data_IF_085514005924
#
_entry.id   IF_085514005924
#
_cell.length_a   1.000
_cell.length_b   1.000
_cell.length_c   1.000
_cell.angle_alpha   90.00
_cell.angle_beta   90.00
_cell.angle_gamma   90.00
#
_symmetry.space_group_name_H-M   'P 1'
#
loop_
_entity.id
_entity.type
_entity.pdbx_description
1 polymer ?
#
# COMPACT_ATOMS: atom_id res chain seq x y z
N UNK A 1 -14.60 7.74 -8.07
CA UNK A 1 -14.29 6.42 -7.21
C UNK A 1 -14.05 5.34 -7.39
N UNK A 2 -14.95 4.46 -8.16
CA UNK A 2 -14.37 3.17 -8.98
C UNK A 2 -13.08 2.86 -9.39
N UNK A 3 -12.93 4.19 -10.12
CA UNK A 3 -11.57 3.76 -11.18
C UNK A 3 -10.72 4.36 -9.64
N UNK A 4 -10.43 4.88 -8.74
CA UNK A 4 -9.49 5.16 -7.11
C UNK A 4 -9.10 3.72 -6.83
N UNK A 5 -9.93 2.89 -6.45
CA UNK A 5 -10.17 2.04 -6.26
C UNK A 5 -9.34 0.80 -7.01
N UNK A 6 -9.62 0.55 -8.47
CA UNK A 6 -8.75 -0.33 -9.04
C UNK A 6 -7.01 0.45 -9.00
N UNK A 7 -6.91 2.10 -9.19
CA UNK A 7 -5.66 2.26 -9.04
C UNK A 7 -4.95 1.96 -7.43
N UNK A 8 -5.63 1.97 -6.34
CA UNK A 8 -5.07 1.68 -5.39
C UNK A 8 -4.76 0.25 -5.19
N UNK A 9 -5.84 -0.74 -5.49
CA UNK A 9 -5.58 -2.11 -5.79
C UNK A 9 -3.99 -2.75 -6.60
N UNK A 10 -4.07 -2.23 -7.67
CA UNK A 10 -2.75 -2.39 -8.74
C UNK A 10 -1.52 -1.45 -8.23
N UNK A 11 -1.63 -0.65 -7.48
CA UNK A 11 -0.39 -0.51 -6.96
C UNK A 11 -0.21 -1.73 -5.88
N UNK A 12 -0.92 -1.67 -5.09
CA UNK A 12 -1.02 -2.88 -3.40
C UNK A 12 -0.26 -4.09 -4.27
N UNK A 13 -0.55 -4.33 -5.43
CA UNK A 13 -0.25 -5.68 -6.23
C UNK A 13 1.20 -5.18 -6.52
N UNK A 14 1.73 -4.27 -7.38
CA UNK A 14 3.05 -3.13 -7.52
C UNK A 14 4.05 -3.30 -6.25
N UNK A 15 3.34 -3.27 -5.24
CA UNK A 15 4.06 -3.63 -4.07
C UNK A 15 4.57 -4.65 -3.15
N UNK A 16 3.51 -5.62 -3.66
CA UNK A 16 3.84 -7.06 -3.08
C UNK A 16 5.20 -7.50 -4.57
N UNK A 17 4.96 -7.26 -5.68
CA UNK A 17 6.21 -7.39 -6.63
C UNK A 17 7.58 -7.01 -6.27
N UNK A 18 7.39 -5.33 -5.22
CA UNK A 18 8.84 -5.33 -5.34
C UNK A 18 9.17 -5.95 -4.34
N UNK A 19 8.32 -6.47 -2.79
CA UNK A 19 8.94 -7.13 -1.81
C UNK A 19 9.53 -8.69 -2.19
N UNK A 20 8.86 -9.08 -3.37
CA UNK A 20 9.50 -10.80 -3.60
C UNK A 20 10.69 -10.22 -4.18
N UNK A 21 11.05 -9.11 -5.10
CA UNK A 21 12.18 -8.66 -5.58
C UNK A 21 13.17 -8.76 -4.44
N UNK A 22 12.90 -8.21 -2.69
CA UNK A 22 13.45 -7.72 -1.98
C UNK A 22 14.09 -8.93 -1.52
N UNK A 23 13.03 -10.16 -1.20
CA UNK A 23 13.26 -11.58 -0.53
C UNK A 23 14.50 -11.90 -1.89
N UNK A 24 14.35 -12.18 -3.11
CA UNK A 24 15.23 -12.65 -4.02
C UNK A 24 16.62 -12.59 -4.07
N UNK A 25 16.77 -10.99 -3.59
CA UNK A 25 17.74 -9.89 -3.49
C UNK A 25 18.72 -10.18 -2.45
N UNK A 26 17.91 -10.08 -1.41
CA UNK A 26 18.92 -11.32 0.24
C UNK A 26 18.92 -12.45 0.40
N UNK A 27 18.60 -13.34 -0.22
CA UNK A 27 18.65 -14.46 -0.83
C UNK A 27 20.62 -14.18 -1.88
N UNK A 28 21.22 -12.98 -2.82
CA UNK A 28 21.84 -12.71 -3.30
C UNK A 28 22.93 -12.23 -2.97
N UNK A 29 23.12 -10.85 -3.61
CA UNK A 29 24.51 -10.07 -3.07
C UNK A 29 23.47 -9.06 -2.44
N UNK A 30 22.05 -8.51 -2.16
CA UNK A 30 21.42 -7.55 -1.56
C UNK A 30 22.27 -6.03 -1.81
N UNK A 31 21.99 -5.82 -2.95
CA UNK A 31 22.72 -4.71 -3.73
C UNK A 31 21.66 -3.72 -4.06
N UNK A 32 19.91 -4.27 -4.14
CA UNK A 32 19.06 -3.51 -4.59
C UNK A 32 18.32 -3.65 -3.64
N UNK A 33 18.10 -4.19 -2.38
CA UNK A 33 17.64 -4.40 -1.01
C UNK A 33 16.70 -2.75 -0.88
N UNK A 34 17.93 -1.82 -0.81
CA UNK A 34 17.23 -0.44 -0.62
C UNK A 34 16.45 -0.12 -1.30
N UNK A 35 16.49 -0.17 -3.01
CA UNK A 35 15.91 0.81 -4.01
C UNK A 35 14.57 -0.08 -3.58
N UNK A 36 14.60 -0.89 -3.80
CA UNK A 36 13.04 -1.88 -3.59
C UNK A 36 12.28 -1.39 -2.57
N UNK A 37 13.08 -1.18 -1.58
CA UNK A 37 11.89 -0.71 -0.36
C UNK A 37 11.66 0.51 -0.10
N UNK A 38 12.66 1.52 -0.98
CA UNK A 38 12.01 2.95 -1.47
C UNK A 38 10.98 3.00 -2.87
N UNK A 39 11.24 1.95 -3.70
CA UNK A 39 9.71 2.26 -4.11
C UNK A 39 8.76 1.73 -3.57
N UNK A 40 8.34 0.78 -2.86
CA UNK A 40 7.47 0.45 -1.96
C UNK A 40 6.73 1.80 -1.12
N UNK A 41 7.85 2.11 -0.10
CA UNK A 41 7.66 3.22 0.67
C UNK A 41 6.75 4.27 -0.40
N UNK A 42 6.94 4.90 -1.09
CA UNK A 42 6.60 5.53 -2.58
C UNK A 42 5.29 5.29 -3.08
N UNK A 43 5.20 4.42 -3.36
CA UNK A 43 3.83 3.59 -3.49
C UNK A 43 3.13 3.63 -2.78
N UNK A 44 2.97 3.34 -1.56
CA UNK A 44 2.57 3.18 -0.04
C UNK A 44 1.78 4.56 -0.17
N UNK A 45 2.94 5.04 -0.15
CA UNK A 45 2.40 6.79 0.08
C UNK A 45 1.49 7.87 -0.99
N UNK A 46 1.25 7.08 -2.01
CA UNK A 46 0.36 6.97 -3.24
C UNK A 46 -0.46 5.98 -2.64
N UNK A 47 -0.89 5.22 -2.20
CA UNK A 47 -2.16 4.44 -1.62
C UNK A 47 -2.52 5.35 -0.78
N UNK A 48 -1.90 5.75 0.48
CA UNK A 48 -2.71 6.59 1.13
C UNK A 48 -3.00 8.26 1.14
N UNK A 49 -2.50 8.72 0.05
CA UNK A 49 -3.26 10.02 -1.01
C UNK A 49 -4.89 9.64 -1.63
N UNK A 50 -4.38 8.23 -2.50
CA UNK A 50 -5.62 8.13 -3.25
C UNK A 50 -6.70 7.56 -1.86
N UNK A 51 -6.89 7.02 -0.91
CA UNK A 51 -7.26 6.60 -0.01
C UNK A 51 -7.91 7.80 0.73
N UNK A 52 -7.30 8.91 0.93
CA UNK A 52 -7.69 10.25 1.44
C UNK A 52 -8.84 10.82 0.13
N UNK A 53 -7.95 10.45 -0.90
CA UNK A 53 -9.14 11.49 -2.21
C UNK A 53 -10.20 10.58 -2.63
N UNK A 54 -9.99 9.20 -1.97
CA UNK A 54 -11.37 8.67 -2.17
C UNK A 54 -12.69 8.45 -0.84
N UNK A 55 -11.77 9.03 0.68
CA UNK A 55 -12.66 9.14 1.27
C UNK A 55 -13.89 10.69 1.06
N UNK A 56 -12.58 11.53 0.84
CA UNK A 56 -13.17 12.61 0.54
C UNK A 56 -14.33 12.65 -0.57
N UNK A 57 -14.30 12.33 -1.64
CA UNK A 57 -14.80 11.72 -2.86
C UNK A 57 -16.61 11.47 -2.58
N UNK A 58 -16.35 10.24 -1.04
CA UNK A 58 -17.45 9.61 -0.48
C UNK A 58 -18.17 10.98 0.34
N UNK A 59 -17.37 11.60 1.39
CA UNK A 59 -18.35 12.52 1.98
C UNK A 59 -18.84 13.70 0.58
N UNK A 60 -18.42 13.82 -0.48
CA UNK A 60 -19.09 15.13 -1.03
C UNK A 60 -19.78 14.63 -2.49
N UNK A 61 -20.13 13.04 -2.01
CA UNK A 61 -21.34 12.38 -3.03
C UNK A 61 -22.86 12.60 -2.35
N UNK A 62 -23.74 13.07 -3.16
CA UNK A 62 -25.03 12.54 -2.15
C UNK A 62 -25.08 11.25 -2.77
N UNK A 63 -25.52 10.25 -1.68
CA UNK A 63 -25.80 9.01 -1.72
C UNK A 63 -27.01 8.95 -1.08
N UNK A 64 -27.77 8.05 -2.54
CA UNK A 64 -29.64 7.37 -2.30
C UNK A 64 -29.07 6.19 -1.34
N UNK A 65 -28.19 5.65 -0.72
CA UNK A 65 -28.00 4.71 -0.08
C UNK A 65 -27.81 4.51 1.46
N UNK A 66 -28.29 3.56 2.17
CA UNK A 66 -28.00 3.40 3.36
C UNK A 66 -27.37 3.93 4.10
N UNK A 67 -26.96 4.03 5.16
CA UNK A 67 -25.17 4.58 5.75
C UNK A 67 -24.11 2.84 6.04
N UNK A 68 -24.94 1.99 6.49
CA UNK A 68 -24.86 0.38 6.41
C UNK A 68 -23.87 0.53 4.97
N UNK A 69 -24.07 0.49 4.00
CA UNK A 69 -23.69 0.59 2.90
C UNK A 69 -22.44 1.40 2.59
N UNK A 70 -22.47 2.85 3.23
CA UNK A 70 -21.51 3.55 3.36
C UNK A 70 -20.17 2.99 4.06
N UNK A 71 -21.07 2.56 5.28
CA UNK A 71 -20.04 2.05 6.39
C UNK A 71 -18.92 1.09 5.78
N UNK A 72 -19.69 -0.17 5.20
CA UNK A 72 -18.93 -1.20 4.34
C UNK A 72 -18.23 -0.59 3.26
N UNK A 73 -18.63 0.04 2.35
CA UNK A 73 -17.44 0.61 1.38
C UNK A 73 -16.14 1.25 2.09
N UNK A 74 -16.87 1.94 3.20
CA UNK A 74 -15.77 2.51 3.87
C UNK A 74 -14.22 1.63 4.05
N UNK A 75 -14.52 0.46 5.13
CA UNK A 75 -14.14 -0.87 5.41
C UNK A 75 -13.13 -1.22 4.53
N UNK A 76 -13.86 -1.40 3.66
CA UNK A 76 -13.31 -2.38 2.39
C UNK A 76 -12.11 -1.18 1.87
N UNK A 77 -11.95 -0.67 1.93
CA UNK A 77 -11.26 0.94 1.56
C UNK A 77 -9.90 0.57 3.05
N UNK A 78 -10.39 0.53 4.56
CA UNK A 78 -8.92 0.53 5.07
C UNK A 78 -8.94 -0.85 4.93
N UNK A 79 -9.37 -1.66 4.80
CA UNK A 79 -8.84 -2.80 4.62
C UNK A 79 -7.62 -3.42 3.60
N UNK A 80 -7.86 -2.28 2.41
CA UNK A 80 -7.26 -2.04 1.12
C UNK A 80 -5.71 -1.46 1.41
N UNK A 81 -5.78 -0.24 1.97
CA UNK A 81 -4.87 0.32 2.81
C UNK A 81 -4.03 -0.15 3.43
N UNK A 82 -4.37 -1.05 4.26
CA UNK A 82 -3.57 -1.94 5.34
C UNK A 82 -2.84 -3.18 4.93
N UNK A 83 -3.27 -3.46 3.81
CA UNK A 83 -2.69 -4.76 2.90
C UNK A 83 -1.09 -4.33 2.41
N UNK A 84 -1.08 -2.70 1.73
CA UNK A 84 -0.11 -2.07 1.36
C UNK A 84 0.85 -1.50 2.59
N UNK A 85 0.53 -0.83 3.69
CA UNK A 85 1.13 -0.65 4.43
C UNK A 85 2.09 -2.26 5.28
N UNK A 86 1.15 -3.04 5.33
CA UNK A 86 1.57 -4.38 5.50
C UNK A 86 2.80 -4.98 5.14
N UNK A 87 2.92 -4.59 3.81
CA UNK A 87 3.79 -4.87 2.62
C UNK A 87 5.12 -3.87 3.11
N UNK A 88 5.14 -2.30 3.51
CA UNK A 88 6.00 -1.41 3.70
C UNK A 88 6.29 -1.74 5.00
N UNK A 89 5.49 -2.27 5.57
CA UNK A 89 6.43 -2.76 7.04
C UNK A 89 7.20 -4.09 6.99
N UNK A 90 7.27 -4.69 6.00
CA UNK A 90 7.84 -5.58 6.28
C UNK A 90 9.35 -5.59 5.41
N UNK A 91 9.12 -4.48 4.38
CA UNK A 91 10.49 -4.26 4.13
C UNK A 91 10.84 -2.96 4.63
N UNK A 92 10.32 -2.09 5.47
CA UNK A 92 11.30 -1.37 6.57
C UNK A 92 11.92 -2.41 7.86
N UNK A 93 11.53 -3.63 8.31
CA UNK A 93 11.84 -4.59 9.03
C UNK A 93 13.15 -4.99 8.34
N UNK A 94 12.74 -5.57 7.05
CA UNK A 94 14.22 -5.61 6.75
C UNK A 94 15.34 -4.53 6.77
N UNK A 95 15.11 -3.76 6.24
CA UNK A 95 15.66 -2.28 6.18
C UNK A 95 16.71 -2.34 7.14
N UNK A 96 15.74 -2.02 8.56
CA UNK A 96 16.13 -2.13 9.86
C UNK A 96 17.35 -3.37 10.16
N UNK A 97 17.00 -4.22 9.63
CA UNK A 97 17.73 -5.77 10.05
C UNK A 97 19.14 -5.45 9.01
N UNK A 98 19.29 -4.89 7.83
CA UNK A 98 20.28 -4.82 6.91
C UNK A 98 21.20 -3.73 7.50
N UNK A 99 20.74 -2.57 8.41
CA UNK A 99 21.05 -1.23 9.01
C UNK A 99 22.25 -1.41 10.07
N UNK A 100 20.91 -2.59 11.20
CA UNK A 100 21.67 -3.31 12.43
C UNK A 100 22.74 -3.84 12.58
N UNK A 101 23.21 -3.89 11.37
CA UNK A 101 23.81 -5.52 11.41
C UNK A 101 25.75 -5.47 11.36
N UNK A 102 25.79 -3.85 11.58
CA UNK A 102 27.11 -3.44 11.35
C UNK A 102 27.66 -3.16 12.79
#
# INVERSE_FOLDING_TARGET
TINIILEIMDITVECSVFLDKILIDLLKDRENVKEYSSQINQKEHTVDLLNIKLRKSLQDTDYKVNFFTIFTVGNVFDILEAISDSIEGVADYIMVLLTSGL
#
